data_IF_859345950020
#
_entry.id   IF_859345950020
#
_cell.length_a   1.000
_cell.length_b   1.000
_cell.length_c   1.000
_cell.angle_alpha   90.00
_cell.angle_beta   90.00
_cell.angle_gamma   90.00
#
_symmetry.space_group_name_H-M   'P 1'
#
loop_
_entity.id
_entity.type
_entity.pdbx_description
1 polymer ?
#
# COMPACT_ATOMS: atom_id res chain seq x y z
N UNK A 1 -19.99 -3.74 -2.66
CA UNK A 1 -19.04 -2.94 -2.39
C UNK A 1 -17.82 -3.02 -1.40
N UNK A 2 -17.10 -3.24 -1.51
CA UNK A 2 -15.80 -3.61 -1.21
C UNK A 2 -15.63 -2.19 -0.09
N UNK A 3 -15.79 -2.04 1.24
CA UNK A 3 -15.76 -0.75 1.67
C UNK A 3 -14.18 -0.23 1.52
N UNK A 4 -13.88 0.94 1.18
CA UNK A 4 -11.97 1.18 1.56
C UNK A 4 -12.22 1.41 3.21
N UNK A 5 -11.54 0.37 3.89
CA UNK A 5 -10.97 0.03 4.91
C UNK A 5 -9.59 0.90 5.58
N UNK A 6 -9.07 1.40 4.44
CA UNK A 6 -8.12 1.94 4.81
C UNK A 6 -7.79 2.68 5.92
N UNK A 7 -8.74 3.65 6.05
CA UNK A 7 -8.82 4.85 7.07
C UNK A 7 -8.85 4.09 8.79
N UNK A 8 -9.26 2.77 8.90
CA UNK A 8 -9.53 1.98 9.60
C UNK A 8 -8.03 1.12 10.19
N UNK A 9 -7.31 1.39 8.99
CA UNK A 9 -6.25 0.49 9.95
C UNK A 9 -4.90 1.58 9.96
N UNK A 10 -4.30 0.60 10.93
CA UNK A 10 -3.12 1.67 11.71
C UNK A 10 -1.93 1.67 10.85
N UNK A 11 -1.42 2.83 10.82
CA UNK A 11 -0.08 3.00 10.09
C UNK A 11 1.14 1.67 10.24
N UNK A 12 1.27 1.06 11.01
CA UNK A 12 2.30 0.03 11.05
C UNK A 12 2.42 -0.82 9.72
N UNK A 13 0.50 -1.28 9.91
CA UNK A 13 -0.20 -2.36 8.75
C UNK A 13 0.44 -2.03 7.15
N UNK A 14 -0.64 -1.00 7.20
CA UNK A 14 -0.21 -0.09 5.91
C UNK A 14 1.84 -0.41 5.14
N UNK A 15 2.34 0.45 6.82
CA UNK A 15 4.08 -0.11 6.07
C UNK A 15 4.39 -1.34 6.12
N UNK A 16 3.95 -2.31 6.58
CA UNK A 16 4.18 -4.09 6.62
C UNK A 16 3.81 -4.08 4.98
N UNK A 17 2.65 -3.34 4.66
CA UNK A 17 1.97 -4.07 3.16
C UNK A 17 3.35 -3.18 1.91
N UNK A 18 3.49 -2.12 2.50
CA UNK A 18 4.68 -1.13 1.90
C UNK A 18 5.60 -2.19 1.75
N UNK A 19 6.54 -2.52 2.57
CA UNK A 19 7.18 -3.47 2.61
C UNK A 19 7.58 -4.69 1.54
N UNK A 20 6.63 -5.18 1.58
CA UNK A 20 6.47 -6.46 0.99
C UNK A 20 6.68 -6.05 -0.82
N UNK A 21 6.08 -5.19 -1.14
CA UNK A 21 6.53 -4.34 -2.98
C UNK A 21 7.48 -4.28 -2.48
N UNK A 22 8.39 -4.41 -4.23
CA UNK A 22 9.23 -4.27 -5.07
C UNK A 22 9.56 -2.92 -4.54
N UNK A 23 11.16 -2.29 -4.94
CA UNK A 23 11.62 -1.29 -4.77
C UNK A 23 10.72 -0.90 -5.79
N UNK A 24 10.46 0.55 -5.21
CA UNK A 24 9.61 1.57 -6.01
C UNK A 24 10.37 2.68 -7.22
N UNK A 25 11.50 2.55 -7.28
CA UNK A 25 12.65 2.82 -8.20
C UNK A 25 13.34 1.93 -9.27
N UNK A 26 12.53 0.68 -9.31
CA UNK A 26 13.06 -0.63 -10.05
C UNK A 26 11.33 -1.16 -10.92
N UNK A 27 10.48 -0.60 -10.40
CA UNK A 27 9.15 -1.05 -10.47
C UNK A 27 8.54 -0.21 -11.79
N UNK A 28 7.94 -1.20 -12.95
CA UNK A 28 7.42 0.12 -14.39
C UNK A 28 5.83 0.12 -14.03
N UNK A 29 5.25 -0.42 -13.41
CA UNK A 29 4.01 -0.51 -12.71
C UNK A 29 3.82 1.05 -11.58
N UNK A 30 2.56 1.65 -12.00
CA UNK A 30 2.27 2.46 -11.40
C UNK A 30 1.17 2.23 -9.97
N UNK A 31 0.19 0.68 -10.13
CA UNK A 31 -0.46 0.20 -9.02
C UNK A 31 0.32 -1.09 -8.96
N UNK A 32 0.30 -1.20 -7.27
CA UNK A 32 0.53 -2.81 -7.09
C UNK A 32 -0.33 -3.33 -6.70
N UNK A 33 -0.86 -4.16 -5.87
CA UNK A 33 -1.45 -4.85 -4.59
C UNK A 33 -0.86 -5.59 -4.04
N UNK A 34 -1.01 -6.11 -2.83
CA UNK A 34 -0.52 -6.37 -1.40
C UNK A 34 -1.36 -7.26 -1.20
N UNK A 35 -1.40 -8.07 -0.31
CA UNK A 35 -2.46 -9.04 0.56
C UNK A 35 -1.53 -9.22 2.31
N UNK A 36 -1.72 -8.89 3.08
CA UNK A 36 -1.73 -9.02 4.48
C UNK A 36 -2.63 -9.25 5.06
N UNK A 37 -2.00 -10.19 6.31
CA UNK A 37 -2.75 -10.78 7.59
C UNK A 37 -3.05 -9.75 8.38
N UNK A 38 -3.96 -8.49 9.06
CA UNK A 38 -4.33 -7.78 9.88
C UNK A 38 -4.95 -8.67 11.37
N UNK A 39 -4.47 -8.82 12.46
CA UNK A 39 -5.28 -9.97 12.92
C UNK A 39 -6.19 -9.61 13.93
N UNK A 40 -6.53 -8.14 13.40
CA UNK A 40 -8.18 -6.99 14.19
C UNK A 40 -8.99 -7.64 12.99
N UNK A 41 -8.30 -7.16 11.68
CA UNK A 41 -9.01 -7.24 10.33
C UNK A 41 -9.21 -8.70 9.60
N UNK A 42 -8.44 -9.39 9.40
CA UNK A 42 -8.32 -10.64 8.59
C UNK A 42 -7.05 -10.20 7.50
N UNK A 43 -7.66 -10.71 6.37
CA UNK A 43 -7.18 -10.86 5.14
C UNK A 43 -7.31 -9.42 4.33
N UNK A 44 -6.21 -8.33 4.63
CA UNK A 44 -6.73 -7.34 3.49
C UNK A 44 -5.96 -6.79 2.10
N UNK A 45 -6.64 -6.58 1.21
CA UNK A 45 -6.05 -6.48 0.42
C UNK A 45 -5.29 -5.20 0.12
N UNK A 46 -4.46 -4.26 0.11
CA UNK A 46 -3.75 -2.94 0.18
C UNK A 46 -3.63 -2.62 -1.54
N UNK A 47 -4.32 -1.43 -2.08
CA UNK A 47 -3.96 -0.84 -3.21
C UNK A 47 -2.99 -0.10 -3.16
N UNK A 48 -2.00 0.05 -3.70
CA UNK A 48 -0.46 0.85 -3.51
C UNK A 48 -0.20 1.19 -4.60
N UNK A 49 -0.13 3.16 -4.67
CA UNK A 49 0.12 3.37 -6.36
C UNK A 49 1.47 3.86 -5.77
N UNK A 50 2.60 4.13 -6.88
CA UNK A 50 3.60 4.46 -6.68
C UNK A 50 3.66 6.06 -7.11
N UNK A 51 3.97 7.14 -6.50
CA UNK A 51 3.96 8.34 -6.37
C UNK A 51 5.46 8.58 -6.36
N UNK A 52 5.90 9.89 -6.82
CA UNK A 52 6.86 10.55 -7.37
C UNK A 52 7.12 11.77 -6.22
N UNK A 53 8.04 11.71 -5.04
CA UNK A 53 7.87 12.68 -4.17
C UNK A 53 9.45 13.73 -4.79
N UNK A 54 9.18 15.37 -4.49
CA UNK A 54 9.96 15.88 -4.64
C UNK A 54 10.51 16.59 -3.65
N UNK A 55 12.02 16.15 -3.59
CA UNK A 55 12.06 17.27 -2.09
C UNK A 55 13.79 18.03 -2.80
N UNK A 56 13.41 19.16 -2.90
CA UNK A 56 14.02 20.14 -3.88
C UNK A 56 14.33 19.45 -5.39
N UNK A 57 16.19 19.56 -5.19
CA UNK A 57 16.52 18.91 -6.39
C UNK A 57 16.58 17.27 -6.21
N UNK A 58 16.33 17.00 -5.64
CA UNK A 58 15.74 14.94 -5.21
C UNK A 58 14.64 14.83 -5.95
N UNK A 59 14.81 13.96 -6.94
CA UNK A 59 13.40 13.10 -6.48
C UNK A 59 13.19 11.49 -6.29
N UNK A 60 12.45 11.24 -5.42
CA UNK A 60 12.78 10.01 -5.29
C UNK A 60 11.10 9.40 -5.34
N UNK A 61 11.17 7.76 -5.46
CA UNK A 61 9.49 7.18 -5.81
C UNK A 61 9.69 6.16 -4.41
N UNK A 62 8.24 6.23 -4.17
CA UNK A 62 7.70 5.37 -2.82
C UNK A 62 6.47 5.01 -3.18
N UNK A 63 5.91 3.37 -2.81
CA UNK A 63 4.94 3.37 -2.73
C UNK A 63 4.06 4.25 -1.45
N UNK A 64 2.53 4.59 -1.47
CA UNK A 64 1.40 4.57 -1.08
C UNK A 64 0.21 4.22 -1.11
N UNK A 65 0.25 3.39 -0.08
CA UNK A 65 -1.39 2.57 0.20
C UNK A 65 -2.50 4.10 -0.47
N UNK A 66 -3.49 3.17 -1.31
CA UNK A 66 -4.43 4.26 -1.83
C UNK A 66 -5.69 3.77 -1.40
N UNK A 67 -5.57 2.47 -1.32
CA UNK A 67 -7.19 1.50 -0.78
C UNK A 67 -6.84 0.49 -0.03
N UNK A 68 -7.85 0.02 0.44
CA UNK A 68 -7.70 -1.29 1.34
C UNK A 68 -8.63 -1.77 1.39
N UNK A 69 -9.04 -3.03 1.19
CA UNK A 69 -10.09 -3.66 0.62
C UNK A 69 -10.09 -4.76 1.85
N UNK A 70 -10.76 -5.57 2.88
CA UNK A 70 -10.95 -6.84 3.41
C UNK A 70 -11.22 -7.84 2.82
N UNK A 71 -10.43 -8.88 2.37
CA UNK A 71 -10.47 -10.32 1.47
C UNK A 71 -11.67 -10.93 1.93
N UNK A 72 -12.66 -10.80 2.27
CA UNK A 72 -13.71 -12.31 3.00
C UNK A 72 -13.02 -13.62 2.08
N UNK A 73 -12.87 -15.01 2.87
CA UNK A 73 -12.77 -15.95 1.78
C UNK A 73 -13.77 -16.75 1.47
#
# INVERSE_FOLDING_TARGET
>A
MSENILRKIDGPYVSQALKTLPDANKGKEDFMETVIEVPVLGLVRFKCKRMTGRQGKYRYRFWTAIEAFKVEP
#
